data_IF_992174386505
#
_entry.id   IF_992174386505
#
_cell.length_a   1.000
_cell.length_b   1.000
_cell.length_c   1.000
_cell.angle_alpha   90.00
_cell.angle_beta   90.00
_cell.angle_gamma   90.00
#
_symmetry.space_group_name_H-M   'P 1'
#
loop_
_entity.id
_entity.type
_entity.pdbx_description
1 polymer ?
#
# COMPACT_ATOMS: atom_id res chain seq x y z
N UNK A 1 3.02 7.65 -1.88
CA UNK A 1 2.70 8.82 -2.13
C UNK A 1 3.45 9.19 -3.28
N UNK A 2 2.90 9.57 -4.35
CA UNK A 2 3.72 9.99 -5.15
C UNK A 2 2.08 11.04 -6.30
N UNK A 3 2.74 12.29 -7.23
CA UNK A 3 2.30 12.91 -7.90
C UNK A 3 1.85 12.04 -9.26
N UNK A 4 1.26 12.16 -10.08
CA UNK A 4 1.04 11.54 -11.53
C UNK A 4 2.32 11.46 -12.33
N UNK A 5 3.10 12.64 -12.28
CA UNK A 5 3.95 12.67 -13.00
C UNK A 5 5.43 11.94 -12.82
N UNK A 6 5.30 11.93 -11.35
CA UNK A 6 6.27 10.76 -10.84
C UNK A 6 6.66 9.38 -11.12
N UNK A 7 5.74 8.96 -11.87
CA UNK A 7 5.47 7.32 -12.12
C UNK A 7 6.31 7.26 -13.10
N UNK A 8 7.32 5.48 -12.71
CA UNK A 8 8.36 4.99 -13.34
C UNK A 8 7.87 5.24 -14.66
N UNK A 9 6.66 5.11 -14.83
CA UNK A 9 6.21 4.53 -16.05
C UNK A 9 6.08 5.67 -17.26
N UNK A 10 6.66 7.09 -16.73
CA UNK A 10 7.54 8.70 -17.22
C UNK A 10 8.59 8.65 -17.27
N UNK A 11 9.77 7.56 -16.94
CA UNK A 11 10.78 8.00 -16.40
C UNK A 11 11.68 8.63 -17.88
N UNK A 12 11.37 7.97 -19.16
CA UNK A 12 11.72 8.56 -20.19
C UNK A 12 11.10 9.92 -20.83
N UNK A 13 10.01 10.25 -20.53
CA UNK A 13 9.78 11.49 -20.52
C UNK A 13 8.95 12.90 -19.51
N UNK A 14 9.54 12.32 -18.09
CA UNK A 14 9.51 13.40 -17.12
C UNK A 14 10.78 13.23 -16.47
N UNK A 15 11.81 14.30 -16.36
CA UNK A 15 12.56 13.93 -15.40
C UNK A 15 13.04 14.17 -14.20
N UNK A 16 13.38 14.29 -13.18
CA UNK A 16 13.18 14.54 -11.70
C UNK A 16 13.48 15.50 -12.08
N UNK A 17 14.54 16.64 -12.53
CA UNK A 17 15.34 18.05 -12.98
C UNK A 17 13.73 18.63 -13.08
N UNK A 18 13.12 18.19 -13.72
CA UNK A 18 11.71 18.97 -14.40
C UNK A 18 10.86 19.02 -13.25
N UNK A 19 10.48 18.37 -12.25
CA UNK A 19 9.56 17.88 -11.02
C UNK A 19 8.90 19.07 -11.17
N UNK A 20 9.71 20.03 -10.39
CA UNK A 20 9.21 21.35 -9.94
C UNK A 20 8.50 22.39 -11.07
N UNK A 21 8.46 21.73 -12.81
CA UNK A 21 7.83 22.34 -13.40
C UNK A 21 6.45 22.09 -13.46
N UNK A 22 5.80 20.93 -12.94
CA UNK A 22 4.60 20.44 -13.09
C UNK A 22 3.53 21.00 -12.20
N UNK A 23 2.51 20.95 -12.38
CA UNK A 23 1.17 21.13 -11.76
C UNK A 23 1.39 20.27 -10.53
N UNK A 24 1.63 20.40 -9.25
CA UNK A 24 1.31 19.43 -7.89
C UNK A 24 -0.26 19.14 -7.64
N UNK A 25 -0.17 18.01 -8.35
CA UNK A 25 -1.82 17.61 -7.35
C UNK A 25 -2.01 16.77 -6.16
N UNK A 26 -0.68 16.10 -5.80
CA UNK A 26 -0.60 15.43 -4.84
C UNK A 26 -1.61 15.58 -3.40
N UNK A 27 -1.52 17.00 -2.93
CA UNK A 27 -1.94 17.04 -1.75
C UNK A 27 -3.40 17.32 -2.24
N UNK A 28 -3.76 18.34 -3.25
CA UNK A 28 -5.43 17.46 -3.37
C UNK A 28 -6.14 16.20 -3.51
N UNK A 29 -5.60 15.37 -4.17
CA UNK A 29 -5.87 14.27 -4.15
C UNK A 29 -5.58 13.40 -3.18
N UNK A 30 -4.66 13.91 -2.68
CA UNK A 30 -4.63 12.80 -0.98
C UNK A 30 -5.30 13.43 -0.36
N UNK A 31 -6.10 14.59 -0.06
CA UNK A 31 -6.80 15.03 1.30
C UNK A 31 -8.70 14.47 0.45
N UNK A 32 -8.21 14.39 -1.08
CA UNK A 32 -9.56 13.44 -1.19
C UNK A 32 -9.61 12.01 -0.57
N UNK A 33 -8.85 11.22 -0.98
CA UNK A 33 -8.36 10.11 -0.22
C UNK A 33 -8.57 9.66 1.21
N UNK A 34 -8.16 11.02 1.84
CA UNK A 34 -8.87 10.71 3.08
C UNK A 34 -9.86 11.04 3.36
N UNK A 35 -10.40 12.09 2.80
CA UNK A 35 -11.94 11.83 2.89
C UNK A 35 -13.01 10.59 2.55
N UNK A 36 -12.45 9.83 1.40
CA UNK A 36 -12.94 8.85 1.47
C UNK A 36 -12.48 7.65 2.56
N UNK A 37 -11.66 7.98 2.83
CA UNK A 37 -10.92 7.05 4.35
C UNK A 37 -11.91 7.32 5.38
N UNK A 38 -12.03 8.50 5.67
CA UNK A 38 -12.81 9.13 6.67
C UNK A 38 -14.50 8.38 6.63
N UNK A 39 -15.00 8.94 5.70
CA UNK A 39 -16.48 8.17 5.56
C UNK A 39 -16.32 7.16 5.76
N UNK A 40 -15.68 5.96 5.19
CA UNK A 40 -15.71 4.40 5.43
C UNK A 40 -15.07 4.31 6.75
N UNK A 41 -14.82 5.00 7.41
CA UNK A 41 -13.68 5.01 8.65
C UNK A 41 -13.18 3.83 8.72
N UNK A 42 -12.09 4.64 7.87
CA UNK A 42 -10.85 3.28 7.20
C UNK A 42 -9.41 3.88 7.83
N UNK A 43 -8.53 3.37 8.64
CA UNK A 43 -7.17 3.73 8.67
C UNK A 43 -6.39 2.54 7.77
N UNK A 44 -5.14 3.45 6.74
CA UNK A 44 -4.35 2.56 5.75
C UNK A 44 -3.12 3.19 6.00
N UNK A 45 -2.31 2.59 5.83
CA UNK A 45 -0.31 3.14 5.42
C UNK A 45 -0.20 4.09 4.51
N UNK A 46 0.33 5.08 4.45
CA UNK A 46 0.54 5.61 3.14
C UNK A 46 2.55 5.66 3.30
N UNK A 47 2.69 5.21 2.22
CA UNK A 47 4.01 5.51 2.00
C UNK A 47 4.39 6.64 1.26
N UNK A 48 5.05 7.36 1.46
CA UNK A 48 5.27 9.14 1.33
C UNK A 48 7.07 8.69 0.63
N UNK A 49 6.50 9.63 -0.61
CA UNK A 49 8.36 9.77 -1.36
C UNK A 49 8.72 11.23 -0.07
N UNK A 50 10.13 11.24 0.57
CA UNK A 50 10.72 11.94 0.95
C UNK A 50 10.50 13.83 0.08
N UNK A 51 10.57 13.46 -1.17
CA UNK A 51 10.31 14.50 -1.83
C UNK A 51 9.32 14.87 -1.62
N UNK A 52 7.91 14.62 -1.68
CA UNK A 52 6.83 14.86 -1.05
C UNK A 52 6.50 15.80 0.58
N UNK A 53 6.86 14.91 1.49
CA UNK A 53 7.66 15.50 2.61
C UNK A 53 7.56 16.67 2.65
N UNK A 54 9.38 16.97 1.93
CA UNK A 54 9.80 17.81 2.18
C UNK A 54 9.45 19.27 1.74
N UNK A 55 8.00 19.16 0.99
CA UNK A 55 7.38 20.40 -0.08
C UNK A 55 6.21 20.15 0.54
N UNK A 56 5.60 18.89 1.14
CA UNK A 56 4.19 19.29 1.88
C UNK A 56 4.04 18.86 3.13
N UNK A 57 4.64 19.39 4.30
CA UNK A 57 5.28 18.44 5.15
C UNK A 57 3.69 19.08 6.03
N UNK A 58 2.73 20.17 5.87
CA UNK A 58 1.46 19.83 6.43
C UNK A 58 0.39 19.26 5.87
N UNK A 59 0.56 18.63 4.60
CA UNK A 59 -0.19 17.36 4.58
C UNK A 59 0.18 15.47 4.96
N UNK A 60 1.85 15.38 5.35
CA UNK A 60 1.72 14.64 5.59
C UNK A 60 1.60 14.63 7.30
N UNK A 61 1.75 15.59 8.06
CA UNK A 61 1.09 16.18 9.06
C UNK A 61 -0.39 15.82 9.82
N UNK A 62 -1.27 16.39 8.95
CA UNK A 62 -2.80 15.92 8.86
C UNK A 62 -2.65 14.53 8.25
N UNK A 63 -2.24 13.90 7.39
CA UNK A 63 -2.43 12.34 7.54
C UNK A 63 -2.18 11.94 8.25
N UNK A 64 -0.68 11.53 9.17
CA UNK A 64 -0.48 11.32 11.03
C UNK A 64 -1.99 11.76 11.82
N UNK A 65 -2.15 12.83 11.86
CA UNK A 65 -3.04 13.47 13.13
C UNK A 65 -4.32 12.72 12.50
N UNK A 66 -4.99 12.04 11.86
CA UNK A 66 -5.95 11.52 11.48
C UNK A 66 -5.54 10.54 11.52
N UNK A 67 -4.68 9.90 11.91
CA UNK A 67 -3.93 8.09 12.66
C UNK A 67 -4.02 7.68 11.68
N UNK A 68 -3.75 7.40 9.79
CA UNK A 68 -3.25 6.85 9.49
C UNK A 68 -1.89 6.40 9.92
N UNK A 69 -0.95 5.09 9.40
CA UNK A 69 0.41 4.86 9.63
C UNK A 69 0.88 5.40 8.29
N UNK A 70 2.19 6.13 8.93
CA UNK A 70 3.36 6.80 7.29
C UNK A 70 4.17 5.91 7.68
N UNK A 71 4.89 5.70 6.53
CA UNK A 71 5.60 4.79 5.98
C UNK A 71 6.59 5.83 5.00
N UNK A 72 7.77 5.06 4.42
CA UNK A 72 8.69 5.68 3.33
C UNK A 72 8.62 4.92 2.31
N UNK A 73 8.62 5.59 1.04
CA UNK A 73 8.53 5.83 -0.22
C UNK A 73 9.89 6.00 -0.76
N UNK A 74 11.16 5.62 -0.69
CA UNK A 74 12.09 6.43 -0.42
C UNK A 74 11.64 7.92 -1.04
N UNK A 75 12.68 8.65 -0.94
CA UNK A 75 12.64 10.19 -1.58
C UNK A 75 12.75 10.19 -3.26
N UNK A 76 13.43 9.35 -4.33
CA UNK A 76 12.70 10.47 -5.09
C UNK A 76 12.37 9.35 -6.01
N UNK A 77 11.56 8.45 -5.78
CA UNK A 77 11.12 7.61 -6.77
C UNK A 77 11.56 6.67 -7.85
N UNK A 78 12.75 6.46 -7.26
CA UNK A 78 13.69 5.40 -7.96
C UNK A 78 13.35 3.61 -8.46
N UNK A 79 13.96 3.44 -9.32
CA UNK A 79 13.86 1.98 -9.24
C UNK A 79 15.03 1.28 -8.16
N UNK A 80 15.06 0.31 -6.94
CA UNK A 80 16.05 -0.18 -6.68
C UNK A 80 16.90 -0.64 -7.20
N UNK A 81 16.38 -1.59 -8.51
CA UNK A 81 17.18 -2.15 -9.09
C UNK A 81 18.81 -1.22 -9.97
N UNK A 82 18.18 -0.17 -10.07
CA UNK A 82 19.03 0.72 -10.87
C UNK A 82 20.11 1.78 -10.12
N UNK A 83 19.59 1.31 -8.75
CA UNK A 83 20.47 2.05 -7.62
C UNK A 83 21.92 1.12 -7.42
N UNK A 84 22.97 1.74 -7.08
CA UNK A 84 24.11 1.48 -6.03
C UNK A 84 23.85 1.28 -4.65
N UNK A 85 24.18 -0.23 -3.79
CA UNK A 85 23.81 0.04 -2.73
C UNK A 85 23.76 1.63 -1.28
N UNK A 86 25.10 2.06 -1.68
CA UNK A 86 25.15 3.40 -1.17
C UNK A 86 24.13 4.80 -1.80
N UNK A 87 23.88 4.44 -3.03
CA UNK A 87 22.70 5.34 -3.41
C UNK A 87 21.66 5.43 -3.11
N UNK A 88 20.94 3.79 -2.91
CA UNK A 88 19.69 3.03 -1.86
C UNK A 88 19.75 3.70 -0.71
N UNK A 89 20.70 3.66 0.10
CA UNK A 89 20.93 3.59 1.41
C UNK A 89 20.35 5.16 1.80
N UNK A 90 21.46 6.03 1.02
CA UNK A 90 21.13 7.90 1.17
C UNK A 90 19.57 7.99 0.78
N UNK A 91 18.80 7.19 -0.03
CA UNK A 91 17.58 7.85 -0.56
C UNK A 91 16.91 7.03 0.55
N UNK A 92 17.18 6.25 1.18
CA UNK A 92 16.05 5.97 2.44
C UNK A 92 16.45 7.00 3.69
N UNK A 93 17.52 7.09 3.56
CA UNK A 93 17.97 8.20 4.54
C UNK A 93 17.39 9.49 4.73
N UNK A 94 17.74 10.19 3.71
CA UNK A 94 16.64 11.52 2.58
C UNK A 94 15.37 11.31 3.50
N UNK A 95 14.98 9.96 3.06
CA UNK A 95 13.45 9.97 3.12
C UNK A 95 13.03 9.75 4.54
N UNK A 96 13.52 9.51 5.35
CA UNK A 96 13.59 9.11 6.78
C UNK A 96 13.56 10.60 7.69
N UNK A 97 14.71 11.24 7.17
CA UNK A 97 14.83 12.70 7.61
C UNK A 97 13.40 13.18 7.60
N UNK A 98 12.78 13.45 5.89
CA UNK A 98 11.98 14.23 5.55
C UNK A 98 11.09 13.86 5.80
N UNK A 99 10.87 12.64 6.19
CA UNK A 99 9.12 12.49 6.90
C UNK A 99 9.30 12.45 8.47
N UNK A 100 10.37 12.58 9.19
CA UNK A 100 10.51 13.31 10.40
C UNK A 100 10.67 14.46 10.48
N UNK A 101 11.09 15.38 9.91
CA UNK A 101 10.81 16.61 9.99
C UNK A 101 9.44 17.48 9.55
N UNK A 102 8.97 16.37 9.00
CA UNK A 102 7.25 16.98 8.43
C UNK A 102 6.47 16.78 9.80
N UNK A 103 6.82 15.53 10.22
CA UNK A 103 5.36 15.22 11.50
C UNK A 103 5.90 14.28 12.55
N UNK A 104 7.19 14.38 12.98
CA UNK A 104 7.89 13.92 14.04
C UNK A 104 7.61 12.19 14.08
N UNK A 105 7.43 11.50 12.94
CA UNK A 105 7.17 9.95 12.93
C UNK A 105 8.16 9.45 12.66
N UNK A 106 9.02 8.98 13.26
CA UNK A 106 10.37 7.73 12.84
C UNK A 106 9.78 6.50 12.13
N UNK A 107 9.52 6.32 10.70
CA UNK A 107 9.26 5.91 9.91
C UNK A 107 10.32 4.28 10.11
N UNK A 108 9.07 3.08 10.14
CA UNK A 108 9.80 1.36 10.21
C UNK A 108 9.42 0.82 9.17
N UNK A 109 8.31 1.06 8.42
CA UNK A 109 7.74 0.20 7.15
C UNK A 109 8.49 1.12 6.08
N UNK A 110 8.50 0.03 4.78
CA UNK A 110 9.02 0.67 3.50
C UNK A 110 8.31 -0.17 2.21
N UNK A 111 8.57 0.58 1.20
CA UNK A 111 7.72 0.49 0.17
C UNK A 111 8.96 1.15 -0.89
N UNK A 112 9.03 -0.26 -2.00
CA UNK A 112 10.11 0.27 -2.99
C UNK A 112 9.10 0.66 -4.01
N UNK A 113 9.71 2.20 -4.96
CA UNK A 113 8.98 2.63 -5.93
C UNK A 113 8.72 1.24 -7.02
N UNK A 114 7.23 1.02 -7.71
CA UNK A 114 7.07 -0.16 -8.43
C UNK A 114 7.76 -1.57 -8.28
N UNK A 115 7.43 -1.64 -6.56
CA UNK A 115 8.00 -2.38 -6.20
C UNK A 115 8.89 -3.55 -6.48
N UNK A 116 10.61 -2.64 -6.86
CA UNK A 116 11.56 -2.92 -7.12
C UNK A 116 12.67 -3.51 -6.54
N UNK A 117 11.86 -4.42 -5.68
CA UNK A 117 12.68 -5.17 -4.88
C UNK A 117 12.36 -6.42 -5.72
N UNK A 118 13.46 -7.05 -6.57
CA UNK A 118 13.78 -8.30 -7.03
C UNK A 118 14.82 -9.11 -7.05
N UNK A 119 14.77 -10.18 -7.35
CA UNK A 119 15.73 -11.03 -6.96
C UNK A 119 17.42 -10.69 -6.76
N UNK A 120 17.76 -9.83 -8.24
CA UNK A 120 19.06 -9.46 -8.06
C UNK A 120 19.08 -8.11 -7.62
N UNK A 121 18.11 -7.23 -6.68
CA UNK A 121 17.85 -6.48 -5.34
C UNK A 121 17.85 -6.65 -4.25
N UNK A 122 18.06 -7.96 -4.24
CA UNK A 122 17.72 -8.29 -2.71
C UNK A 122 18.14 -8.18 -1.39
N UNK A 123 19.57 -7.52 -2.03
CA UNK A 123 20.31 -6.48 -0.98
C UNK A 123 20.27 -5.87 -0.35
N UNK A 124 19.07 -4.92 -0.89
CA UNK A 124 18.17 -3.87 -0.26
C UNK A 124 17.90 -4.53 1.04
N UNK A 125 17.14 -5.21 1.59
CA UNK A 125 16.72 -5.92 2.45
C UNK A 125 17.55 -5.79 3.72
N UNK A 126 18.76 -5.75 3.34
CA UNK A 126 20.05 -6.18 4.64
C UNK A 126 20.10 -4.43 5.05
N UNK A 127 20.25 -3.54 4.21
CA UNK A 127 20.14 -1.85 4.35
C UNK A 127 19.42 -1.77 4.95
N UNK A 128 17.86 -1.81 4.39
CA UNK A 128 16.85 -2.08 5.11
C UNK A 128 16.58 -2.08 6.28
N UNK A 129 17.21 -3.69 6.87
CA UNK A 129 17.20 -4.09 8.66
C UNK A 129 18.48 -3.10 9.30
N UNK A 130 19.39 -3.06 8.68
CA UNK A 130 20.54 -2.02 9.14
C UNK A 130 20.31 -0.67 9.59
N UNK A 131 19.55 0.14 8.67
CA UNK A 131 18.34 0.49 9.00
C UNK A 131 17.50 1.47 9.73
N UNK A 132 17.55 0.65 10.48
CA UNK A 132 16.10 0.19 11.40
C UNK A 132 14.34 -0.11 10.97
N UNK A 133 14.32 -0.17 9.98
CA UNK A 133 13.02 -0.91 9.08
C UNK A 133 13.01 -2.12 9.45
N UNK A 134 11.67 -2.54 10.07
CA UNK A 134 11.52 -3.88 10.58
C UNK A 134 10.05 -4.18 9.43
N UNK A 135 9.42 -3.33 8.66
CA UNK A 135 8.52 -3.56 7.59
C UNK A 135 8.90 -3.54 6.34
N UNK A 136 8.78 -4.13 5.50
CA UNK A 136 8.92 -3.98 3.65
C UNK A 136 7.82 -4.85 3.46
N UNK A 137 7.54 -3.80 2.29
CA UNK A 137 6.11 -4.70 1.03
C UNK A 137 6.41 -4.15 -0.36
N UNK A 138 7.67 -4.86 -0.91
CA UNK A 138 7.85 -4.36 -2.07
C UNK A 138 8.15 -5.91 -2.87
N UNK A 139 8.27 -6.88 -2.28
CA UNK A 139 8.34 -8.13 -3.21
C UNK A 139 6.64 -8.43 -3.43
N UNK A 140 6.38 -8.54 -4.91
CA UNK A 140 5.53 -8.81 -5.49
C UNK A 140 5.25 -10.38 -6.61
N UNK A 141 4.73 -11.17 -5.72
CA UNK A 141 4.68 -12.66 -6.12
C UNK A 141 4.29 -13.06 -7.23
N UNK A 142 4.29 -12.36 -8.47
CA UNK A 142 4.40 -12.78 -9.37
C UNK A 142 4.77 -12.59 -10.47
N UNK A 143 4.68 -13.79 -11.96
CA UNK A 143 5.56 -13.42 -13.16
C UNK A 143 5.07 -12.57 -13.82
N UNK A 144 5.89 -12.31 -15.32
CA UNK A 144 5.22 -11.90 -16.53
C UNK A 144 4.68 -10.42 -16.27
N UNK A 145 5.42 -9.70 -15.64
CA UNK A 145 5.29 -8.09 -15.48
C UNK A 145 6.95 -7.62 -15.97
N UNK A 146 6.85 -6.21 -16.60
CA UNK A 146 8.21 -6.08 -17.28
C UNK A 146 9.44 -5.16 -16.30
N UNK A 147 8.37 -5.00 -15.01
CA UNK A 147 9.48 -3.86 -14.02
C UNK A 147 10.14 -4.42 -12.51
N UNK A 148 8.89 -5.65 -12.40
CA UNK A 148 8.90 -6.27 -11.23
C UNK A 148 8.04 -7.50 -10.90
N UNK A 149 8.30 -8.25 -10.06
CA UNK A 149 7.90 -9.29 -9.65
C UNK A 149 8.94 -10.79 -9.28
N UNK A 150 8.48 -11.20 -7.93
CA UNK A 150 8.88 -12.73 -7.67
C UNK A 150 8.10 -13.99 -7.65
N UNK A 151 8.09 -14.45 -8.62
CA UNK A 151 7.23 -15.75 -8.54
C UNK A 151 7.29 -16.51 -7.33
N UNK A 152 8.79 -16.64 -7.17
CA UNK A 152 8.80 -17.37 -6.43
C UNK A 152 9.11 -17.32 -4.56
N UNK A 153 8.47 -15.98 -4.58
CA UNK A 153 8.09 -15.50 -2.61
C UNK A 153 7.18 -15.99 -2.64
N UNK A 154 6.92 -15.88 -1.26
CA UNK A 154 5.53 -16.60 -0.88
C UNK A 154 5.00 -15.47 -1.09
N UNK A 155 3.57 -15.75 -0.72
CA UNK A 155 2.26 -14.64 -1.18
C UNK A 155 1.66 -14.63 0.32
N UNK A 156 1.77 -15.25 1.05
CA UNK A 156 1.49 -14.21 2.72
C UNK A 156 2.50 -13.65 3.16
N UNK A 157 2.39 -12.80 4.45
CA UNK A 157 3.17 -12.62 5.01
C UNK A 157 4.29 -13.13 5.86
N UNK A 158 5.26 -12.69 5.86
CA UNK A 158 6.65 -13.87 6.55
C UNK A 158 7.24 -12.74 6.54
N UNK A 159 8.05 -13.70 7.23
CA UNK A 159 10.19 -12.82 7.93
C UNK A 159 11.05 -13.14 6.81
N UNK A 160 11.78 -12.58 6.48
CA UNK A 160 12.90 -12.53 5.71
C UNK A 160 14.21 -12.08 6.72
N UNK A 161 15.10 -13.19 6.28
CA UNK A 161 16.08 -13.32 7.57
C UNK A 161 17.29 -12.22 6.53
N UNK A 162 18.30 -11.11 7.11
CA UNK A 162 19.07 -10.50 6.80
C UNK A 162 20.26 -10.81 7.71
N UNK A 163 21.07 -9.61 7.15
CA UNK A 163 22.32 -9.69 7.76
C UNK A 163 22.15 -8.79 9.03
N UNK A 164 21.15 -8.28 9.18
CA UNK A 164 21.18 -6.83 10.48
C UNK A 164 19.84 -7.68 10.75
N UNK A 165 19.30 -8.58 11.10
CA UNK A 165 17.72 -9.17 11.75
C UNK A 165 17.06 -9.24 10.99
N UNK A 166 15.65 -9.68 11.34
CA UNK A 166 14.69 -10.48 10.09
C UNK A 166 13.63 -8.85 10.41
N UNK A 167 13.47 -8.94 8.90
CA UNK A 167 12.24 -8.05 8.01
C UNK A 167 11.23 -8.60 7.95
N UNK A 168 10.10 -8.23 8.18
CA UNK A 168 8.58 -8.84 7.80
C UNK A 168 8.31 -7.94 6.38
N UNK A 169 7.93 -9.24 5.41
CA UNK A 169 7.39 -8.87 4.12
C UNK A 169 6.25 -8.61 3.97
N UNK A 170 5.22 -7.91 3.52
CA UNK A 170 3.90 -7.77 3.56
C UNK A 170 3.88 -8.04 2.14
N UNK A 171 3.53 -8.79 1.09
CA UNK A 171 3.55 -9.07 -0.33
C UNK A 171 2.41 -8.19 -0.82
N UNK A 172 2.35 -7.59 -1.97
CA UNK A 172 1.37 -7.13 -2.42
C UNK A 172 0.50 -8.46 -3.24
N UNK A 173 -0.96 -7.93 -2.99
CA UNK A 173 -1.67 -9.29 -3.08
C UNK A 173 -2.09 -9.47 -4.58
N UNK A 174 -1.76 -10.80 -5.08
CA UNK A 174 -2.68 -11.11 -6.15
C UNK A 174 -3.22 -12.58 -5.98
N UNK A 175 -4.78 -12.18 -6.10
CA UNK A 175 -5.70 -13.68 -6.85
C UNK A 175 -4.91 -14.29 -8.02
N UNK A 176 -5.98 -15.40 -8.11
CA UNK A 176 -5.61 -16.03 -9.16
C UNK A 176 -7.05 -15.98 -9.89
N UNK A 177 -7.39 -16.01 -11.61
CA UNK A 177 -8.01 -16.83 -11.99
C UNK A 177 -7.82 -18.09 -12.93
N UNK A 178 -8.97 -18.77 -13.07
CA UNK A 178 -8.65 -20.08 -13.74
C UNK A 178 -8.73 -20.01 -15.32
N UNK A 179 -8.65 -20.14 -16.31
CA UNK A 179 -8.76 -20.00 -17.37
C UNK A 179 -8.45 -21.97 -18.20
N UNK A 180 -9.46 -22.47 -17.84
CA UNK A 180 -8.71 -23.99 -18.18
C UNK A 180 -8.04 -24.52 -17.46
N UNK A 181 -6.53 -25.35 -18.12
CA UNK A 181 -5.44 -25.09 -17.00
C UNK A 181 -4.50 -24.38 -16.91
N UNK A 182 -4.47 -22.94 -17.17
CA UNK A 182 -3.72 -22.17 -17.06
C UNK A 182 -4.34 -21.42 -15.61
N UNK A 183 -3.48 -21.04 -14.91
CA UNK A 183 -3.66 -19.91 -13.80
C UNK A 183 -3.13 -18.73 -14.03
N UNK A 184 -3.54 -17.71 -14.04
CA UNK A 184 -3.32 -16.35 -14.42
C UNK A 184 -3.28 -15.35 -13.33
N UNK A 185 -2.50 -14.78 -12.53
CA UNK A 185 -2.43 -14.13 -11.29
C UNK A 185 -3.18 -12.98 -11.99
N UNK A 186 -3.70 -12.35 -10.45
CA UNK A 186 -5.17 -11.37 -10.65
C UNK A 186 -4.69 -10.41 -9.56
N UNK A 187 -3.79 -9.48 -10.12
CA UNK A 187 -3.53 -8.41 -8.62
C UNK A 187 -4.17 -7.73 -8.81
N UNK A 188 -4.88 -7.06 -7.26
CA UNK A 188 -5.81 -5.70 -7.14
C UNK A 188 -5.40 -4.15 -6.80
N UNK A 189 -4.63 -4.03 -6.92
CA UNK A 189 -4.14 -2.56 -6.51
C UNK A 189 -4.12 -1.77 -8.10
N UNK A 190 -3.29 -0.23 -7.93
CA UNK A 190 -3.05 0.51 -8.55
C UNK A 190 -4.10 0.34 -10.25
N UNK A 191 -3.05 0.06 -11.06
CA UNK A 191 -3.79 0.02 -12.62
C UNK A 191 -4.71 -0.96 -12.65
N UNK A 192 -4.44 -2.22 -12.02
CA UNK A 192 -5.42 -3.23 -12.11
C UNK A 192 -6.75 -3.04 -11.82
N UNK A 193 -6.63 -2.71 -10.66
CA UNK A 193 -8.10 -1.94 -10.23
C UNK A 193 -8.64 -1.51 -10.97
N UNK A 194 -8.08 -0.31 -11.86
CA UNK A 194 -8.82 0.70 -12.26
C UNK A 194 -9.58 -0.16 -13.40
N UNK A 195 -8.60 -0.91 -14.53
CA UNK A 195 -8.98 -1.50 -15.24
C UNK A 195 -10.15 -2.97 -15.13
N UNK A 196 -9.92 -3.27 -14.18
CA UNK A 196 -10.92 -4.85 -13.60
C UNK A 196 -12.09 -4.47 -13.16
N UNK A 197 -13.60 -5.08 -13.29
CA UNK A 197 -14.66 -4.99 -12.78
C UNK A 197 -13.95 -4.89 -11.40
N UNK A 198 -14.89 -4.65 -10.16
CA UNK A 198 -14.97 -4.40 -9.16
C UNK A 198 -15.17 -6.00 -8.31
N UNK A 199 -15.92 -7.00 -8.98
CA UNK A 199 -15.93 -8.40 -8.56
C UNK A 199 -14.90 -8.93 -8.49
N UNK A 200 -13.95 -8.57 -10.06
CA UNK A 200 -12.98 -9.55 -9.61
C UNK A 200 -11.94 -9.45 -8.84
N UNK A 201 -11.68 -7.57 -8.59
CA UNK A 201 -11.17 -7.83 -7.07
C UNK A 201 -11.37 -8.16 -5.97
N UNK A 202 -12.59 -8.03 -5.81
CA UNK A 202 -13.39 -8.89 -4.55
C UNK A 202 -13.03 -10.44 -4.39
N UNK A 203 -13.41 -10.99 -5.46
CA UNK A 203 -12.86 -12.52 -5.88
C UNK A 203 -11.37 -12.72 -5.24
N UNK A 204 -10.56 -11.64 -5.83
CA UNK A 204 -9.36 -12.06 -5.41
C UNK A 204 -9.07 -11.59 -3.95
N UNK A 205 -9.41 -10.39 -3.30
CA UNK A 205 -9.43 -10.58 -1.79
C UNK A 205 -10.00 -11.70 -1.35
N UNK A 206 -11.00 -12.33 -1.59
CA UNK A 206 -11.49 -13.68 -0.74
C UNK A 206 -10.90 -14.52 -1.06
N UNK A 207 -10.24 -14.51 -2.17
CA UNK A 207 -9.53 -15.83 -2.44
C UNK A 207 -8.25 -15.78 -1.54
N UNK A 208 -7.33 -14.83 -1.33
CA UNK A 208 -6.29 -14.41 -0.37
C UNK A 208 -6.61 -14.39 0.96
N UNK A 209 -7.59 -14.33 1.42
CA UNK A 209 -8.08 -14.39 2.87
C UNK A 209 -8.55 -15.65 2.97
N UNK A 210 -8.91 -16.66 2.72
CA UNK A 210 -9.19 -18.01 2.75
C UNK A 210 -8.00 -18.79 2.50
N UNK A 211 -6.73 -18.56 1.78
CA UNK A 211 -5.70 -19.10 1.28
C UNK A 211 -4.35 -18.77 2.32
N UNK A 212 -3.90 -17.48 2.62
CA UNK A 212 -3.16 -16.86 2.79
C UNK A 212 -3.23 -15.71 3.92
N UNK A 213 -3.80 -15.54 4.31
CA UNK A 213 -4.47 -14.21 5.68
C UNK A 213 -4.33 -13.30 4.68
N UNK A 214 -4.39 -11.76 5.52
CA UNK A 214 -4.72 -10.81 4.96
C UNK A 214 -4.02 -10.05 3.27
N UNK A 215 -4.94 -9.56 3.16
CA UNK A 215 -5.11 -9.64 1.52
C UNK A 215 -4.74 -7.88 1.80
N UNK A 216 -3.36 -7.65 0.63
CA UNK A 216 -3.14 -5.75 0.77
C UNK A 216 -3.62 -5.44 -0.58
N UNK A 217 -4.47 -4.45 -0.25
CA UNK A 217 -4.77 -3.20 -1.67
C UNK A 217 -3.95 -2.12 -1.64
N UNK A 218 -3.65 -1.61 -2.85
CA UNK A 218 -3.32 -0.38 -2.84
C UNK A 218 -3.70 0.34 -3.93
N UNK A 219 -3.33 2.25 -3.65
CA UNK A 219 -3.86 2.73 -4.51
C UNK A 219 -2.79 3.82 -4.57
N UNK A 220 -2.73 5.13 -5.67
CA UNK A 220 -1.79 6.06 -5.53
C UNK A 220 -3.22 7.65 -5.43
N UNK A 221 -2.38 8.26 -4.82
CA UNK A 221 -3.57 9.72 -4.89
C UNK A 221 -3.76 10.16 -6.23
N UNK A 222 -2.91 10.16 -7.18
CA UNK A 222 -3.39 10.26 -8.85
C UNK A 222 -4.25 9.18 -9.41
N UNK A 223 -4.50 8.85 -8.99
CA UNK A 223 -5.54 7.52 -9.41
C UNK A 223 -6.92 8.07 -9.40
N UNK A 224 -7.07 8.93 -8.30
CA UNK A 224 -8.76 9.33 -8.41
C UNK A 224 -8.63 10.78 -8.87
N UNK A 225 -7.86 11.49 -9.94
CA UNK A 225 -8.01 12.46 -10.51
C UNK A 225 -8.15 12.15 -12.03
N UNK A 226 -9.03 12.43 -12.32
CA UNK A 226 -9.51 11.98 -13.78
C UNK A 226 -9.29 13.36 -14.48
N UNK A 227 -8.95 14.69 -14.18
CA UNK A 227 -8.50 16.03 -14.17
C UNK A 227 -7.12 16.25 -14.56
N UNK A 228 -6.66 14.93 -14.09
CA UNK A 228 -4.75 15.21 -13.95
C UNK A 228 -4.23 15.68 -15.69
N UNK A 229 -3.44 16.90 -15.36
CA UNK A 229 -2.53 17.27 -16.44
C UNK A 229 -1.96 16.00 -17.30
N UNK A 230 -2.56 15.67 -18.47
CA UNK A 230 -1.72 14.88 -19.82
C UNK A 230 -0.31 15.17 -19.66
N UNK A 231 0.56 14.08 -19.63
CA UNK A 231 1.91 13.96 -20.65
C UNK A 231 1.98 13.56 -21.37
N UNK A 232 2.59 14.64 -22.51
CA UNK A 232 3.20 14.63 -23.85
C UNK A 232 3.71 13.65 -24.12
N UNK A 233 3.22 12.70 -25.23
CA UNK A 233 4.66 11.56 -26.18
C UNK A 233 4.28 10.52 -25.37
N UNK A 234 3.49 10.12 -25.11
CA UNK A 234 3.51 8.51 -24.20
C UNK A 234 3.19 7.71 -25.76
N UNK A 235 3.97 6.54 -25.33
CA UNK A 235 3.17 5.91 -26.03
C UNK A 235 1.99 4.86 -25.60
N UNK A 236 1.39 4.72 -26.84
CA UNK A 236 -0.97 3.93 -26.84
C UNK A 236 -0.65 3.06 -25.87
N UNK A 237 0.17 2.38 -25.25
CA UNK A 237 0.11 1.10 -24.04
C UNK A 237 0.64 2.32 -22.97
N UNK A 238 0.92 3.11 -22.83
CA UNK A 238 1.69 3.87 -21.34
C UNK A 238 0.54 4.73 -21.28
N UNK A 239 -0.05 5.48 -22.21
CA UNK A 239 -1.02 5.95 -22.11
C UNK A 239 -2.41 5.67 -21.55
N UNK A 240 -2.49 4.28 -22.06
CA UNK A 240 -4.13 3.54 -21.78
C UNK A 240 -3.47 3.42 -20.39
N UNK A 241 -2.49 2.79 -20.41
CA UNK A 241 -2.33 2.04 -18.59
C UNK A 241 -2.41 2.95 -17.50
N UNK A 242 -1.49 4.26 -17.92
CA UNK A 242 -1.84 5.64 -16.96
C UNK A 242 -3.36 6.25 -16.71
N UNK A 243 -3.89 6.27 -17.95
CA UNK A 243 -5.69 6.89 -17.99
C UNK A 243 -6.58 6.27 -17.91
N UNK A 244 -6.41 5.12 -18.08
CA UNK A 244 -7.91 4.04 -18.09
C UNK A 244 -8.37 4.32 -16.48
N UNK A 245 -9.62 4.13 -16.86
CA UNK A 245 -10.79 4.20 -15.70
C UNK A 245 -10.59 5.42 -14.14
N UNK A 246 -9.78 6.53 -15.06
CA UNK A 246 -9.88 7.31 -13.78
C UNK A 246 -11.13 7.98 -12.82
N UNK A 247 -12.04 8.03 -13.72
CA UNK A 247 -13.00 8.46 -13.41
C UNK A 247 -14.26 7.62 -12.71
N UNK A 248 -13.83 6.58 -12.54
CA UNK A 248 -14.49 5.71 -11.71
C UNK A 248 -13.56 5.16 -10.74
N UNK A 249 -12.20 5.28 -10.93
CA UNK A 249 -11.82 4.87 -9.79
C UNK A 249 -12.50 5.10 -8.20
N UNK A 250 -13.07 6.53 -7.34
CA UNK A 250 -13.54 6.79 -6.63
C UNK A 250 -14.15 5.90 -6.27
N UNK A 251 -15.74 6.22 -6.97
CA UNK A 251 -16.88 5.75 -6.74
C UNK A 251 -16.32 3.95 -6.36
N UNK A 252 -15.78 3.30 -7.31
CA UNK A 252 -15.01 2.32 -7.26
C UNK A 252 -14.66 1.74 -5.55
N UNK A 253 -13.47 2.90 -4.92
CA UNK A 253 -12.76 3.01 -4.16
C UNK A 253 -13.98 2.78 -3.11
N UNK A 254 -14.77 3.42 -2.54
CA UNK A 254 -16.08 3.72 -1.62
C UNK A 254 -16.64 2.54 -1.64
N UNK A 255 -17.23 1.86 -3.13
CA UNK A 255 -17.39 0.56 -2.83
C UNK A 255 -17.00 -0.53 -2.16
N UNK A 256 -15.33 -0.72 -2.48
CA UNK A 256 -14.80 -1.38 -1.93
C UNK A 256 -14.46 -1.45 -0.11
N UNK A 257 -14.78 -0.41 0.13
CA UNK A 257 -14.25 0.06 1.92
C UNK A 257 -15.23 -0.72 2.14
N UNK A 258 -16.73 -0.14 1.68
CA UNK A 258 -17.74 -0.45 2.43
C UNK A 258 -17.96 -1.59 2.96
N UNK A 259 -17.70 -2.46 1.92
CA UNK A 259 -17.77 -4.10 1.35
C UNK A 259 -16.10 -5.09 2.75
N UNK A 260 -15.67 -4.62 3.08
CA UNK A 260 -14.35 -4.97 3.40
C UNK A 260 -14.05 -4.18 4.68
N UNK A 261 -13.48 -4.87 5.75
CA UNK A 261 -12.95 -3.68 6.53
C UNK A 261 -11.37 -3.84 6.55
N UNK A 262 -10.57 -3.04 6.71
CA UNK A 262 -9.08 -2.48 6.55
C UNK A 262 -8.84 -1.58 7.46
N UNK A 263 -7.21 -1.84 7.81
CA UNK A 263 -5.87 -1.48 8.44
C UNK A 263 -5.23 -0.92 8.07
N UNK A 264 -4.16 -0.39 8.63
CA UNK A 264 -2.78 0.54 8.44
C UNK A 264 -1.83 -1.15 8.67
N UNK A 265 -0.66 -1.00 7.84
CA UNK A 265 -0.05 -2.32 7.71
C UNK A 265 0.53 -3.12 9.18
N UNK A 266 0.62 -2.30 9.87
CA UNK A 266 1.47 -2.39 11.61
C UNK A 266 0.14 -3.35 12.58
N UNK A 267 -1.21 -2.97 12.18
CA UNK A 267 -1.94 -4.11 12.43
C UNK A 267 -2.14 -5.23 12.44
N UNK A 268 -0.86 -5.96 11.22
CA UNK A 268 -0.88 -7.29 10.59
C UNK A 268 0.25 -7.97 10.45
N UNK A 269 1.59 -7.15 11.11
CA UNK A 269 2.72 -7.35 11.44
C UNK A 269 3.05 -7.42 12.50
N UNK A 270 2.65 -7.27 14.14
CA UNK A 270 2.86 -7.32 15.09
C UNK A 270 3.59 -9.07 15.34
N UNK A 271 4.52 -8.34 15.83
CA UNK A 271 4.97 -9.92 16.41
C UNK A 271 4.76 -11.04 17.03
N UNK A 272 3.17 -11.18 17.17
CA UNK A 272 2.76 -12.08 18.21
C UNK A 272 1.69 -12.65 17.11
N UNK A 273 1.69 -11.94 15.80
CA UNK A 273 1.40 -12.63 14.88
C UNK A 273 2.44 -13.60 13.82
N UNK A 274 3.32 -13.14 13.96
CA UNK A 274 4.89 -13.90 13.47
C UNK A 274 5.43 -15.00 13.91
N UNK A 275 5.36 -15.06 15.22
CA UNK A 275 5.97 -15.80 16.22
C UNK A 275 5.22 -16.92 16.28
N UNK A 276 3.67 -17.45 16.10
CA UNK A 276 3.05 -18.52 15.32
C UNK A 276 2.97 -18.87 14.38
N UNK A 277 3.51 -18.28 13.26
CA UNK A 277 4.51 -18.92 12.01
C UNK A 277 5.21 -18.78 11.52
N UNK A 278 6.63 -18.68 12.87
CA UNK A 278 8.19 -19.02 12.62
C UNK A 278 8.16 -19.74 13.65
N UNK A 279 7.61 -20.98 14.66
CA UNK A 279 7.78 -21.74 15.56
C UNK A 279 7.42 -22.91 14.36
N UNK A 280 7.52 -23.69 14.20
CA UNK A 280 7.28 -24.75 12.87
C UNK A 280 7.91 -24.55 11.87
N UNK A 281 9.10 -25.44 11.90
CA UNK A 281 10.06 -25.71 10.95
C UNK A 281 9.50 -25.51 9.67
N UNK A 282 10.51 -24.42 9.11
CA UNK A 282 10.78 -24.28 7.77
C UNK A 282 9.60 -24.78 6.49
N UNK A 283 8.67 -25.07 6.35
CA UNK A 283 8.10 -25.19 5.92
C UNK A 283 6.29 -24.45 6.01
N UNK A 284 5.71 -23.87 4.23
CA UNK A 284 4.84 -23.19 3.57
C UNK A 284 3.43 -23.63 4.68
N UNK A 285 2.99 -23.65 5.95
CA UNK A 285 1.83 -23.64 6.46
C UNK A 285 0.70 -22.64 6.34
N UNK A 286 -0.43 -22.44 5.95
CA UNK A 286 -1.35 -21.19 5.80
C UNK A 286 -2.16 -21.17 6.98
N UNK A 287 -1.83 -19.83 7.71
CA UNK A 287 -1.95 -19.26 9.11
C UNK A 287 -3.81 -19.73 8.75
N UNK A 288 -4.21 -20.28 9.40
CA UNK A 288 -5.76 -20.57 9.77
C UNK A 288 -6.83 -20.54 10.85
N UNK A 289 -6.64 -18.87 10.68
CA UNK A 289 -7.48 -18.64 11.84
C UNK A 289 -8.00 -17.17 11.73
N UNK A 290 -9.32 -17.30 10.65
CA UNK A 290 -10.10 -16.89 10.95
C UNK A 290 -10.42 -15.74 12.56
N UNK A 291 -10.35 -15.07 13.51
CA UNK A 291 -10.80 -14.87 14.25
C UNK A 291 -12.04 -13.34 13.48
N UNK A 292 -13.19 -14.21 14.08
CA UNK A 292 -14.15 -13.10 14.29
C UNK A 292 -14.00 -12.12 15.21
N UNK A 293 -13.77 -10.84 14.91
CA UNK A 293 -13.69 -10.08 16.34
C UNK A 293 -15.26 -9.65 16.84
N UNK A 294 -15.45 -10.20 17.16
CA UNK A 294 -16.62 -9.74 18.04
C UNK A 294 -16.79 -8.60 18.49
N UNK A 295 -17.71 -7.64 18.44
CA UNK A 295 -18.19 -6.52 19.27
C UNK A 295 -19.04 -6.83 19.90
N UNK A 296 -18.17 -6.40 21.09
CA UNK A 296 -18.43 -6.49 22.31
C UNK A 296 -19.64 -5.50 22.13
N UNK A 297 -21.28 -5.73 22.53
CA UNK A 297 -21.99 -4.85 22.44
C UNK A 297 -22.24 -4.78 24.21
N UNK A 298 -22.20 -3.44 24.32
CA UNK A 298 -21.80 -2.56 25.84
C UNK A 298 -23.43 -2.45 25.32
N UNK A 299 -24.36 -3.30 26.32
CA UNK A 299 -25.62 -3.29 26.94
C UNK A 299 -25.61 -2.40 27.82
N UNK A 300 -26.45 -0.86 26.79
CA UNK A 300 -27.18 0.02 28.10
C UNK A 300 -28.60 -0.76 28.46
N UNK A 301 -28.09 -0.90 29.78
CA UNK A 301 -29.72 -1.15 30.60
C UNK A 301 -30.54 -0.01 30.61
N UNK A 302 -31.70 -0.02 30.39
CA UNK A 302 -32.66 0.79 30.45
C UNK A 302 -33.26 0.81 31.34
N UNK A 303 -33.60 0.94 32.90
CA UNK A 303 -33.92 1.04 33.87
C UNK A 303 -35.62 1.40 33.33
N UNK A 304 -36.66 0.38 33.58
CA UNK A 304 -38.09 0.79 33.71
C UNK A 304 -38.34 1.04 34.91
N UNK A 305 -38.80 2.12 35.36
CA UNK A 305 -39.69 1.97 36.37
C UNK A 305 -40.84 3.41 36.32
N UNK A 306 -42.52 3.01 36.26
CA UNK A 306 -43.58 3.60 36.49
C UNK A 306 -43.82 4.62 35.98
N UNK A 307 -45.06 4.39 35.58
CA UNK A 307 -46.36 5.02 35.34
C UNK A 307 -47.01 6.38 36.51
N UNK A 308 -47.19 7.33 35.33
CA UNK A 308 -48.39 7.50 35.80
C UNK A 308 -49.02 8.55 34.95
N UNK A 309 -50.71 7.98 34.66
CA UNK A 309 -51.60 8.76 33.81
C UNK A 309 -51.64 10.19 34.47
N UNK A 310 -52.18 11.27 33.56
CA UNK A 310 -53.24 12.16 33.53
C UNK A 310 -53.51 13.31 32.08
N UNK A 311 -54.94 12.50 31.96
CA UNK A 311 -56.12 13.20 31.19
C UNK A 311 -55.44 15.45 30.70
N UNK A 312 -55.19 15.81 29.57
CA UNK A 312 -56.64 16.84 28.86
C UNK A 312 -56.13 16.81 27.53
#
# INVERSE_FOLDING_TARGET
MEDYFQVSAFADRVSRKDWDKYECRVEANTDRLLTVFEDAQVLGTFFILGWVAERYPDLVKRISQAGHEIASHGYWHQLVYDLKPEEFERDILDSKEAIYNACGVEVTAYRAPSFSIVPRSRWALDILAEQGFKTDSSIFPIAGHDRYGDPNSPKSIHRVTTKHGPITEFPPTAGEINFGLKRLPLPIGGGYFRLFPLGLTQMAINQVRAKTGPAMFYIHPWEVDPDQPKIGRLSPKTRFRHYVGLNRTESKLKKLLRANSFGPLKEFVNEQLIDEIGDEDGLDKPVSHAREVQASSLGCKMNRSDSTTFST
#
